data_IF_122304172331
#
_entry.id   IF_122304172331
#
_cell.length_a   1.000
_cell.length_b   1.000
_cell.length_c   1.000
_cell.angle_alpha   90.00
_cell.angle_beta   90.00
_cell.angle_gamma   90.00
#
_symmetry.space_group_name_H-M   'P 1'
#
loop_
_entity.id
_entity.type
_entity.pdbx_description
1 polymer ?
#
# COMPACT_ATOMS: atom_id res chain seq x y z
N UNK A 1 37.99 26.29 22.95
CA UNK A 1 38.35 25.52 22.21
C UNK A 1 38.28 25.85 20.82
N UNK A 2 39.86 25.39 20.14
CA UNK A 2 40.44 25.83 19.06
C UNK A 2 40.37 24.34 18.80
N UNK A 3 39.44 23.96 17.65
CA UNK A 3 39.48 22.54 16.64
C UNK A 3 40.52 22.88 15.63
N UNK A 4 41.50 22.11 15.48
CA UNK A 4 42.88 22.06 14.21
C UNK A 4 41.69 21.95 12.89
N UNK A 5 42.04 22.35 11.94
CA UNK A 5 41.24 22.18 10.87
C UNK A 5 41.07 20.71 10.22
N UNK A 6 42.37 19.70 10.88
CA UNK A 6 42.27 18.59 10.38
C UNK A 6 41.05 17.82 11.69
N UNK A 7 41.19 18.25 12.48
CA UNK A 7 40.18 17.86 13.15
C UNK A 7 38.05 18.23 12.33
N UNK A 8 38.13 19.02 12.40
CA UNK A 8 37.10 19.70 11.59
C UNK A 8 36.85 18.67 9.97
N UNK A 9 37.84 18.46 9.67
CA UNK A 9 37.83 17.94 7.98
C UNK A 9 37.20 16.55 8.58
N UNK A 10 38.09 15.98 9.24
CA UNK A 10 37.70 14.59 9.93
C UNK A 10 36.67 14.31 10.10
N UNK A 11 36.21 15.03 11.16
CA UNK A 11 34.56 15.17 11.22
C UNK A 11 33.61 15.18 10.40
N UNK A 12 33.68 16.52 9.19
CA UNK A 12 32.73 16.62 8.03
C UNK A 12 32.87 15.60 7.18
N UNK A 13 33.81 14.61 7.13
CA UNK A 13 33.92 13.59 6.15
C UNK A 13 33.04 12.10 6.90
N UNK A 14 33.56 12.10 8.59
CA UNK A 14 32.71 11.01 9.22
C UNK A 14 31.32 11.10 9.10
N UNK A 15 30.78 12.94 9.14
CA UNK A 15 29.38 12.49 8.54
C UNK A 15 28.68 12.83 7.60
N UNK A 16 29.59 13.35 6.43
CA UNK A 16 29.06 13.00 5.22
C UNK A 16 28.86 11.45 4.84
N UNK A 17 29.88 10.37 5.30
CA UNK A 17 29.81 9.25 4.90
C UNK A 17 28.31 8.48 6.18
N UNK A 18 28.45 9.08 7.14
CA UNK A 18 27.13 8.15 7.85
C UNK A 18 25.89 8.90 7.42
N UNK A 19 25.57 10.31 6.82
CA UNK A 19 24.65 10.29 5.84
C UNK A 19 24.18 9.74 4.70
N UNK A 20 25.59 9.73 3.92
CA UNK A 20 25.39 8.76 2.58
C UNK A 20 24.71 7.22 3.14
N UNK A 21 25.48 6.56 4.15
CA UNK A 21 24.79 5.24 4.37
C UNK A 21 23.71 5.36 4.98
N UNK A 22 23.25 6.35 5.65
CA UNK A 22 21.71 6.45 5.62
C UNK A 22 20.77 6.61 4.80
N UNK A 23 21.31 7.45 4.05
CA UNK A 23 20.49 7.87 2.44
C UNK A 23 20.17 6.57 1.77
N UNK A 24 21.22 5.66 1.69
CA UNK A 24 21.64 4.60 1.09
C UNK A 24 20.53 3.33 1.32
N UNK A 25 20.46 3.03 2.78
CA UNK A 25 20.14 1.99 3.19
C UNK A 25 17.81 2.46 3.31
N UNK A 26 17.68 3.45 3.42
CA UNK A 26 16.85 4.45 3.05
C UNK A 26 15.82 4.13 2.09
N UNK A 27 16.99 4.69 0.69
CA UNK A 27 16.54 3.85 -0.49
C UNK A 27 16.30 3.19 -1.24
N UNK A 28 17.07 1.76 -0.23
CA UNK A 28 17.09 0.43 -0.67
C UNK A 28 16.21 -0.17 -0.02
N UNK A 29 16.18 0.33 1.32
CA UNK A 29 15.38 -0.86 2.39
C UNK A 29 13.81 0.27 3.12
N UNK A 30 14.59 1.18 3.81
CA UNK A 30 13.94 1.72 4.94
C UNK A 30 12.82 2.66 4.12
N UNK A 31 12.79 3.11 3.04
CA UNK A 31 11.83 3.72 1.85
C UNK A 31 10.66 2.67 1.97
N UNK A 32 10.98 1.45 1.28
CA UNK A 32 9.74 0.60 0.45
C UNK A 32 9.16 0.11 1.93
N UNK A 33 9.85 -0.47 2.83
CA UNK A 33 8.90 -1.23 4.20
C UNK A 33 7.75 0.19 5.14
N UNK A 34 8.83 1.40 4.69
CA UNK A 34 8.17 2.27 5.67
C UNK A 34 6.46 2.66 5.28
N UNK A 35 6.61 2.78 3.50
CA UNK A 35 5.26 3.18 2.78
C UNK A 35 4.21 2.10 2.30
N UNK A 36 4.91 0.50 2.66
CA UNK A 36 4.12 -0.59 2.80
C UNK A 36 3.32 -0.45 4.07
N UNK A 37 4.16 -0.50 5.09
CA UNK A 37 3.29 -0.43 6.37
C UNK A 37 2.42 0.93 6.57
N UNK A 38 3.00 1.93 5.39
CA UNK A 38 1.53 3.01 6.16
C UNK A 38 0.39 2.53 5.18
N UNK A 39 0.74 2.12 4.15
CA UNK A 39 -0.47 1.25 3.36
C UNK A 39 -0.94 0.36 3.96
N UNK A 40 -0.78 -0.78 4.43
CA UNK A 40 -1.05 -1.77 5.37
C UNK A 40 -2.22 -1.04 6.48
N UNK A 41 -1.62 -0.01 7.39
CA UNK A 41 -2.39 0.91 8.29
C UNK A 41 -3.72 1.55 7.82
N UNK A 42 -3.22 1.66 6.47
CA UNK A 42 -4.22 2.86 5.59
C UNK A 42 -5.57 1.45 5.24
N UNK A 43 -5.36 0.51 5.10
CA UNK A 43 -5.91 0.00 4.97
C UNK A 43 -7.03 -1.24 5.84
N UNK A 44 -6.12 -1.54 7.04
CA UNK A 44 -6.24 -1.96 8.33
C UNK A 44 -7.97 -0.66 8.72
N UNK A 45 -7.37 0.65 9.03
CA UNK A 45 -8.22 1.43 9.06
C UNK A 45 -9.44 2.08 8.28
N UNK A 46 -9.66 0.84 6.92
CA UNK A 46 -10.86 0.70 6.33
C UNK A 46 -12.48 -0.01 7.26
N UNK A 47 -11.50 -0.76 8.22
CA UNK A 47 -13.03 -1.84 9.41
C UNK A 47 -13.29 -0.87 10.11
N UNK A 48 -13.30 0.51 10.37
CA UNK A 48 -13.76 1.21 11.64
C UNK A 48 -15.21 2.34 10.68
N UNK A 49 -14.55 2.36 8.85
CA UNK A 49 -15.88 2.67 7.98
C UNK A 49 -16.35 2.65 7.13
N UNK A 50 -17.13 1.17 7.67
CA UNK A 50 -18.08 0.54 6.85
C UNK A 50 -18.79 1.73 6.58
N UNK A 51 -19.66 2.14 4.98
CA UNK A 51 -20.39 2.56 4.16
C UNK A 51 -21.85 1.83 4.50
N UNK A 52 -22.62 2.89 4.84
CA UNK A 52 -24.12 2.70 5.12
C UNK A 52 -24.65 1.53 4.42
N UNK A 53 -24.48 1.48 3.19
CA UNK A 53 -25.04 1.03 1.98
C UNK A 53 -24.53 -0.40 2.44
N UNK A 54 -23.70 -0.91 3.20
CA UNK A 54 -23.37 -2.12 3.37
C UNK A 54 -23.21 -2.96 4.73
N UNK A 55 -23.61 -4.02 5.03
CA UNK A 55 -23.49 -4.63 6.48
C UNK A 55 -21.95 -4.80 6.78
N UNK A 56 -21.61 -4.53 8.12
CA UNK A 56 -20.12 -5.12 8.64
C UNK A 56 -19.44 -5.80 8.35
N UNK A 57 -20.41 -7.33 7.65
CA UNK A 57 -19.52 -8.36 7.37
C UNK A 57 -19.32 -8.91 6.00
N UNK A 58 -20.40 -8.12 5.45
CA UNK A 58 -19.95 -7.35 3.66
C UNK A 58 -18.45 -6.65 3.46
N UNK A 59 -18.92 -5.85 4.75
CA UNK A 59 -17.38 -5.02 4.31
C UNK A 59 -16.41 -5.40 4.72
N UNK A 60 -16.26 -5.74 6.01
CA UNK A 60 -15.10 -7.14 6.36
C UNK A 60 -14.27 -8.01 5.83
N UNK A 61 -15.45 -8.80 4.88
CA UNK A 61 -14.96 -9.72 3.67
C UNK A 61 -13.94 -8.85 2.69
N UNK A 62 -14.50 -7.83 2.47
CA UNK A 62 -13.79 -7.11 1.56
C UNK A 62 -12.20 -6.32 1.67
N UNK A 63 -12.59 -6.38 3.32
CA UNK A 63 -11.36 -5.28 3.84
C UNK A 63 -10.24 -6.30 3.66
N UNK A 64 -10.38 -7.65 4.22
CA UNK A 64 -9.90 -8.94 4.87
C UNK A 64 -9.24 -8.95 3.54
N UNK A 65 -10.10 -9.50 2.56
CA UNK A 65 -9.21 -10.07 1.04
C UNK A 65 -8.35 -8.71 0.41
N UNK A 66 -8.32 -7.73 1.05
CA UNK A 66 -7.31 -6.46 0.68
C UNK A 66 -6.31 -6.44 1.31
N UNK A 67 -6.30 -6.38 2.85
CA UNK A 67 -4.94 -6.71 3.37
C UNK A 67 -4.33 -7.68 3.42
N UNK A 68 -5.21 -9.22 2.65
CA UNK A 68 -4.11 -10.28 2.08
C UNK A 68 -3.73 -9.96 1.15
N UNK A 69 -4.43 -9.06 -0.23
CA UNK A 69 -3.78 -8.50 -1.43
C UNK A 69 -2.63 -8.14 -1.14
N UNK A 70 -2.44 -7.05 0.07
CA UNK A 70 -1.26 -6.24 0.47
C UNK A 70 -0.25 -7.31 1.01
N UNK A 71 -0.51 -8.01 1.95
CA UNK A 71 0.52 -8.78 2.34
C UNK A 71 1.57 -10.19 1.26
N UNK A 72 0.33 -10.69 0.20
CA UNK A 72 0.95 -11.22 -0.56
C UNK A 72 1.35 -10.97 -2.26
N UNK A 73 1.61 -9.50 -2.41
CA UNK A 73 1.44 -8.96 -3.38
C UNK A 73 2.93 -8.68 -3.36
N UNK A 74 3.95 -8.77 -2.19
CA UNK A 74 5.24 -8.81 -1.94
C UNK A 74 5.51 -6.93 -2.63
N UNK A 75 4.78 -6.13 -2.73
CA UNK A 75 5.34 -4.71 -3.41
C UNK A 75 6.73 -4.16 -3.00
N UNK A 76 7.03 -4.04 -1.68
CA UNK A 76 8.57 -3.84 -1.24
C UNK A 76 9.40 -4.17 -1.91
N UNK A 77 9.43 -5.28 -2.52
CA UNK A 77 10.66 -6.19 -3.10
C UNK A 77 10.12 -5.93 -4.78
N UNK A 78 9.26 -5.91 -5.36
CA UNK A 78 8.90 -5.53 -7.18
C UNK A 78 8.73 -4.29 -7.21
N UNK A 79 8.45 -3.13 -6.63
CA UNK A 79 8.23 -1.90 -6.47
C UNK A 79 9.50 -0.79 -6.10
N UNK A 80 9.19 0.36 -7.24
CA UNK A 80 10.81 1.36 -6.70
C UNK A 80 10.15 1.98 -5.54
N UNK A 81 10.58 2.69 -4.51
CA UNK A 81 10.30 3.73 -3.79
C UNK A 81 9.72 4.73 -3.89
N UNK A 82 9.56 5.32 -5.23
CA UNK A 82 8.84 6.15 -5.98
C UNK A 82 7.14 5.52 -6.02
N UNK A 83 7.15 4.58 -6.89
CA UNK A 83 6.54 4.48 -7.32
C UNK A 83 5.27 3.88 -5.99
N UNK A 84 5.69 3.27 -4.79
CA UNK A 84 5.39 2.80 -3.94
C UNK A 84 4.55 4.23 -2.54
N UNK A 85 5.56 5.03 -2.70
CA UNK A 85 4.92 6.51 -2.35
C UNK A 85 4.27 7.21 -2.86
N UNK A 86 4.26 7.15 -4.03
CA UNK A 86 2.55 7.83 -5.30
C UNK A 86 1.63 6.92 -4.97
N UNK A 87 1.88 5.49 -4.90
CA UNK A 87 0.78 4.75 -4.55
C UNK A 87 -0.22 5.23 -3.29
N UNK A 88 0.95 5.13 -2.33
CA UNK A 88 0.17 5.61 -0.84
C UNK A 88 -0.27 6.92 -0.74
N UNK A 89 0.18 8.07 -1.34
CA UNK A 89 -0.62 9.19 -1.40
C UNK A 89 -1.76 9.38 -2.57
N UNK A 90 -1.82 8.37 -3.28
CA UNK A 90 -3.02 8.15 -3.98
C UNK A 90 -4.03 7.62 -3.25
N UNK A 91 -3.55 6.88 -2.14
CA UNK A 91 -4.80 6.04 -1.17
C UNK A 91 -5.08 6.97 -0.19
N UNK A 92 -3.80 7.77 0.45
CA UNK A 92 -4.38 8.37 1.14
C UNK A 92 -5.60 9.38 0.63
N UNK A 93 -4.85 9.95 -0.51
CA UNK A 93 -5.90 11.13 -0.97
C UNK A 93 -7.66 10.74 -1.24
N UNK A 94 -7.76 9.31 -1.75
CA UNK A 94 -9.14 8.35 -2.05
C UNK A 94 -9.71 8.31 -0.70
N UNK A 95 -8.71 7.95 0.16
CA UNK A 95 -9.64 7.64 1.95
C UNK A 95 -9.93 8.70 2.74
N UNK A 96 -9.15 10.48 2.46
CA UNK A 96 -10.21 11.45 3.04
C UNK A 96 -11.46 11.93 2.71
N UNK A 97 -11.80 10.74 1.56
CA UNK A 97 -13.54 10.93 1.44
C UNK A 97 -14.70 9.94 2.32
N UNK A 98 -15.46 9.59 1.79
CA UNK A 98 -16.59 8.69 2.53
C UNK A 98 -16.02 7.46 1.74
N UNK A 99 -15.80 6.52 1.60
CA UNK A 99 -15.64 4.99 1.25
C UNK A 99 -16.52 4.54 0.96
N UNK A 100 -16.25 3.57 -0.06
CA UNK A 100 -17.28 2.39 -0.05
C UNK A 100 -16.78 1.05 -1.26
N UNK A 101 -17.74 -0.17 -1.49
CA UNK A 101 -16.92 -1.06 -2.36
C UNK A 101 -16.33 -0.46 -3.66
N UNK A 102 -16.29 0.94 -4.48
CA UNK A 102 -15.37 1.56 -5.62
C UNK A 102 -14.30 1.79 -5.06
N UNK A 103 -14.12 2.08 -3.68
CA UNK A 103 -12.62 2.49 -3.02
C UNK A 103 -11.66 1.11 -2.81
N UNK A 104 -12.58 0.11 -2.66
CA UNK A 104 -11.88 -1.13 -2.66
C UNK A 104 -11.49 -1.54 -4.19
N UNK A 105 -12.19 -1.63 -5.00
CA UNK A 105 -11.76 -1.68 -6.13
C UNK A 105 -10.88 -1.27 -7.02
N UNK A 106 -11.10 -0.12 -6.59
CA UNK A 106 -9.77 1.06 -6.90
C UNK A 106 -8.03 0.30 -6.34
N UNK A 107 -8.51 0.29 -5.28
CA UNK A 107 -7.28 -0.13 -4.65
C UNK A 107 -6.63 -1.19 -4.76
N UNK A 108 -7.72 -2.32 -5.66
CA UNK A 108 -7.28 -3.35 -6.06
C UNK A 108 -6.34 -3.26 -7.80
N UNK A 109 -6.80 -2.19 -8.27
CA UNK A 109 -6.60 -2.07 -9.51
C UNK A 109 -4.79 -1.25 -9.35
N UNK A 110 -5.15 -0.54 -8.94
CA UNK A 110 -3.80 0.07 -8.38
C UNK A 110 -2.83 -0.80 -8.13
N UNK A 111 -3.41 -1.82 -7.14
CA UNK A 111 -1.85 -2.88 -6.91
C UNK A 111 -1.96 -3.35 -8.03
N UNK A 112 -2.38 -4.19 -8.82
CA UNK A 112 -2.57 -4.38 -9.95
C UNK A 112 -1.18 -3.72 -11.56
N UNK A 113 -1.44 -2.41 -10.82
CA UNK A 113 -0.30 -1.55 -11.95
C UNK A 113 0.84 -1.55 -10.90
N UNK A 114 0.80 -1.12 -10.04
CA UNK A 114 2.41 -1.38 -9.31
C UNK A 114 2.52 -2.03 -9.09
N UNK A 115 2.36 -3.41 -8.98
CA UNK A 115 3.39 -4.64 -8.96
C UNK A 115 2.59 -6.11 -9.36
N UNK A 116 3.49 -6.57 -9.93
CA UNK A 116 3.26 -7.70 -10.21
C UNK A 116 2.19 -9.09 -9.63
N UNK A 117 3.11 -8.80 -8.54
CA UNK A 117 2.08 -9.77 -7.15
C UNK A 117 0.55 -9.27 -7.06
N UNK A 118 0.04 -7.83 -7.43
CA UNK A 118 -0.74 -7.00 -7.36
C UNK A 118 -1.76 -7.72 -8.89
N UNK A 119 -1.04 -7.87 -9.82
CA UNK A 119 -1.72 -8.05 -10.85
C UNK A 119 -1.93 -9.45 -10.70
N UNK A 120 -1.10 -10.27 -10.34
CA UNK A 120 -1.84 -11.90 -10.47
C UNK A 120 -2.41 -12.11 -9.21
N UNK A 121 -2.41 -11.44 -8.21
CA UNK A 121 -3.71 -11.75 -7.27
C UNK A 121 -4.92 -11.12 -7.50
N UNK A 122 -5.03 -10.28 -8.45
CA UNK A 122 -6.65 -10.20 -9.42
C UNK A 122 -7.52 -11.58 -9.47
N UNK A 123 -7.09 -12.79 -9.77
CA UNK A 123 -7.53 -13.80 -9.80
C UNK A 123 -8.30 -13.99 -8.67
N UNK A 124 -8.23 -13.75 -7.61
CA UNK A 124 -9.16 -13.88 -6.12
C UNK A 124 -10.41 -13.12 -6.10
N UNK A 125 -10.28 -12.25 -7.11
CA UNK A 125 -11.84 -11.52 -7.16
C UNK A 125 -13.04 -12.51 -7.40
N UNK A 126 -12.57 -13.41 -7.89
CA UNK A 126 -13.19 -14.39 -8.29
C UNK A 126 -14.13 -15.50 -6.89
N UNK A 127 -13.01 -15.70 -5.87
CA UNK A 127 -12.88 -16.04 -4.71
C UNK A 127 -13.82 -15.15 -3.37
N UNK A 128 -13.41 -13.86 -3.60
CA UNK A 128 -14.15 -12.57 -2.66
C UNK A 128 -15.56 -12.09 -3.14
N UNK A 129 -16.09 -12.47 -4.34
CA UNK A 129 -17.49 -12.40 -4.93
C UNK A 129 -17.78 -13.67 -4.12
N UNK A 130 -17.63 -14.85 -4.54
CA UNK A 130 -17.89 -15.90 -4.18
C UNK A 130 -18.47 -15.83 -2.41
N UNK A 131 -17.58 -15.41 -1.19
CA UNK A 131 -17.85 -15.02 -0.22
C UNK A 131 -18.95 -14.01 0.00
N UNK A 132 -18.48 -12.89 -0.63
CA UNK A 132 -19.46 -11.74 -0.69
C UNK A 132 -20.80 -12.50 -1.16
N UNK A 133 -21.26 -13.39 -1.76
CA UNK A 133 -22.25 -13.84 -2.40
C UNK A 133 -23.15 -15.02 -0.99
N UNK A 134 -21.62 -15.15 -0.14
CA UNK A 134 -22.44 -16.33 1.26
C UNK A 134 -22.85 -15.22 2.12
N UNK A 135 -22.62 -13.85 1.89
CA UNK A 135 -22.96 -12.49 2.99
C UNK A 135 -24.17 -12.04 2.25
N UNK A 136 -24.48 -12.46 1.59
CA UNK A 136 -25.87 -11.68 0.40
C UNK A 136 -25.27 -10.29 -0.02
N UNK A 137 -24.47 -10.15 -0.14
CA UNK A 137 -24.30 -8.78 -0.42
C UNK A 137 -24.62 -8.61 -2.35
N UNK A 138 -25.32 -7.26 -2.79
CA UNK A 138 -25.65 -7.33 -4.14
C UNK A 138 -24.07 -6.36 -4.55
N UNK A 139 -23.52 -6.08 -3.91
CA UNK A 139 -22.13 -5.50 -4.72
C UNK A 139 -21.01 -6.57 -4.25
N UNK A 140 -20.24 -6.73 -6.02
CA UNK A 140 -19.30 -7.30 -6.14
C UNK A 140 -18.00 -6.58 -6.95
N UNK A 141 -16.56 -7.21 -6.22
CA UNK A 141 -15.49 -6.93 -6.94
C UNK A 141 -15.63 -7.10 -8.10
N UNK A 142 -15.82 -6.26 -9.51
CA UNK A 142 -15.64 -6.57 -10.60
C UNK A 142 -14.01 -6.14 -10.48
N UNK A 143 -13.74 -7.45 -12.30
CA UNK A 143 -12.49 -7.16 -12.53
C UNK A 143 -12.66 -6.02 -13.37
N UNK A 144 -11.66 -5.56 -13.67
CA UNK A 144 -11.65 -4.18 -14.67
C UNK A 144 -11.51 -5.32 -16.09
N UNK A 145 -12.38 -4.81 -16.80
CA UNK A 145 -12.83 -5.60 -18.30
C UNK A 145 -11.60 -4.37 -19.25
N UNK A 146 -10.64 -4.59 -19.54
CA UNK A 146 -9.72 -4.26 -20.16
C UNK A 146 -10.83 -3.87 -21.76
N UNK A 147 -11.22 -2.64 -21.85
CA UNK A 147 -11.78 -2.22 -23.40
C UNK A 147 -10.44 -2.44 -24.11
N UNK A 148 -10.16 -3.20 -24.79
CA UNK A 148 -9.14 -2.84 -25.65
C UNK A 148 -9.61 -2.64 -27.09
#
# INVERSE_FOLDING_TARGET
MRFSLRTLMIVTLVIAVAVAAVAAYWRHFGGQVYYARRIERQIEELHSRCPPSMTTAQWSCMVEWTCNLHGNSLIPFQTTLEEISEFEARLEERLDRPVDASTIEWTWNEYAEVCDGGKQYQRFRLMVNEELRAHGSPVLLEARVDSR
#
